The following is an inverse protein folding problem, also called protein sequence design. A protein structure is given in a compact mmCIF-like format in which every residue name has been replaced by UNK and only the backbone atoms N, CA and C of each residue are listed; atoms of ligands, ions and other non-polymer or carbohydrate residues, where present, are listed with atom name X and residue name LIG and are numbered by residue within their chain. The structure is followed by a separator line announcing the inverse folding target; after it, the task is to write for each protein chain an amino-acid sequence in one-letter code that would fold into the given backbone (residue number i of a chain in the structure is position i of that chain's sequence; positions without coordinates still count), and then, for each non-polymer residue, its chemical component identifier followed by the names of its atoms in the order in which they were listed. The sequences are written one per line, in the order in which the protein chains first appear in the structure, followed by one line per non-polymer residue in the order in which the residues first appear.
data_IF_949746584071
#
_entry.id   IF_949746584071
#
_cell.length_a   1.000
_cell.length_b   1.000
_cell.length_c   1.000
_cell.angle_alpha   90.00
_cell.angle_beta   90.00
_cell.angle_gamma   90.00
#
_symmetry.space_group_name_H-M   'P 1'
#
loop_
_entity.id
_entity.type
_entity.pdbx_description
1 polymer ?
#
# COMPACT_ATOMS: atom_id res chain seq x y z
N UNK A 1 -54.51 10.90 33.46
CA UNK A 1 -53.62 11.20 31.91
C UNK A 1 -52.25 10.97 32.09
N UNK A 2 -51.71 9.85 32.58
CA UNK A 2 -49.89 10.22 32.96
C UNK A 2 -49.08 8.86 32.40
N UNK A 3 -49.84 7.58 32.26
CA UNK A 3 -49.56 6.46 31.57
C UNK A 3 -48.75 6.61 30.08
N UNK A 4 -49.21 6.87 29.16
CA UNK A 4 -49.35 7.07 27.79
C UNK A 4 -48.30 7.91 27.25
N UNK A 5 -47.44 8.76 28.35
CA UNK A 5 -46.22 9.59 27.39
C UNK A 5 -44.98 8.95 27.94
N UNK A 6 -45.27 7.89 29.11
CA UNK A 6 -43.82 7.15 29.26
C UNK A 6 -43.66 6.34 28.71
N UNK A 7 -44.74 5.38 27.91
CA UNK A 7 -44.32 4.53 26.89
C UNK A 7 -44.13 5.23 25.56
N UNK A 8 -43.75 6.19 25.18
CA UNK A 8 -43.49 7.25 23.80
C UNK A 8 -41.93 7.36 24.38
N UNK A 9 -41.60 8.01 25.43
CA UNK A 9 -40.26 7.96 25.80
C UNK A 9 -39.54 7.07 26.07
N UNK A 10 -39.66 5.85 26.40
CA UNK A 10 -39.47 4.18 26.33
C UNK A 10 -38.92 3.97 24.69
N UNK A 11 -39.83 4.39 24.14
CA UNK A 11 -39.50 3.96 22.52
C UNK A 11 -38.28 4.87 22.07
N UNK A 12 -38.35 6.01 22.24
CA UNK A 12 -37.83 6.84 21.71
C UNK A 12 -36.04 6.55 22.38
N UNK A 13 -35.83 5.93 23.60
CA UNK A 13 -34.77 5.71 23.98
C UNK A 13 -34.29 4.27 23.39
N UNK A 14 -35.13 3.60 23.46
CA UNK A 14 -34.74 2.31 22.55
C UNK A 14 -34.55 2.62 21.47
N UNK A 15 -35.02 3.37 20.31
CA UNK A 15 -34.86 3.62 19.21
C UNK A 15 -33.31 4.87 18.83
N UNK A 16 -33.28 5.23 19.69
CA UNK A 16 -31.20 5.68 20.21
C UNK A 16 -30.26 5.17 20.52
N UNK A 17 -30.52 4.16 21.29
CA UNK A 17 -29.81 2.88 21.56
C UNK A 17 -29.01 2.32 20.47
N UNK A 18 -30.36 1.87 19.31
CA UNK A 18 -29.69 1.17 18.11
C UNK A 18 -29.10 1.82 17.14
N UNK A 19 -28.47 2.77 17.29
CA UNK A 19 -27.64 3.76 16.47
C UNK A 19 -26.81 3.74 16.96
N UNK A 20 -26.10 3.39 18.10
CA UNK A 20 -25.05 3.29 18.69
C UNK A 20 -24.06 2.01 18.74
N UNK A 21 -24.60 0.82 17.58
CA UNK A 21 -23.85 -0.06 17.35
C UNK A 21 -23.44 -0.21 16.26
N UNK A 22 -23.73 1.06 15.18
CA UNK A 22 -22.73 1.23 13.95
C UNK A 22 -21.53 1.84 14.10
N UNK A 23 -20.79 1.45 15.11
CA UNK A 23 -19.32 2.62 15.75
C UNK A 23 -18.59 1.31 16.09
N UNK A 24 -17.82 0.55 16.01
CA UNK A 24 -16.66 -0.06 16.61
C UNK A 24 -16.41 -1.75 15.69
N UNK A 25 -15.95 -1.71 14.24
CA UNK A 25 -15.06 -2.86 13.75
C UNK A 25 -14.18 -2.50 13.66
N UNK A 26 -13.51 -2.02 14.98
CA UNK A 26 -11.53 -1.74 14.96
C UNK A 26 -11.32 -3.42 15.25
N UNK A 27 -11.81 -4.20 14.38
CA UNK A 27 -10.71 -5.13 13.98
C UNK A 27 -9.30 -5.02 13.22
N UNK A 28 -8.82 -4.31 14.45
CA UNK A 28 -7.14 -3.84 14.68
C UNK A 28 -6.38 -5.86 14.40
N UNK A 29 -6.45 -6.34 13.43
CA UNK A 29 -5.92 -7.44 13.09
C UNK A 29 -5.00 -7.03 12.04
N UNK A 30 -3.87 -6.06 12.35
CA UNK A 30 -2.45 -6.03 11.67
C UNK A 30 -1.75 -6.93 12.13
N UNK A 31 -2.00 -8.61 12.00
CA UNK A 31 -1.28 -9.75 12.30
C UNK A 31 -0.06 -9.75 11.05
N UNK A 32 1.38 -8.69 11.45
CA UNK A 32 2.38 -8.49 10.75
C UNK A 32 2.68 -10.30 10.94
N UNK A 33 2.45 -11.10 10.19
CA UNK A 33 3.58 -12.34 9.67
C UNK A 33 3.93 -12.18 8.98
N UNK A 34 4.86 -11.30 8.71
CA UNK A 34 6.25 -11.29 7.97
C UNK A 34 7.19 -9.87 8.26
N UNK A 35 7.98 -9.86 8.94
CA UNK A 35 8.66 -9.03 9.75
C UNK A 35 10.33 -9.17 9.99
N UNK A 36 11.00 -8.42 9.41
CA UNK A 36 12.65 -8.76 8.73
C UNK A 36 12.92 -9.66 8.13
N UNK A 37 12.65 -9.74 7.43
CA UNK A 37 13.26 -10.49 5.98
C UNK A 37 14.05 -9.89 5.40
N UNK A 38 15.12 -10.90 5.42
CA UNK A 38 16.35 -10.40 4.48
C UNK A 38 16.43 -11.02 3.41
N UNK A 39 15.42 -10.75 2.87
CA UNK A 39 15.01 -11.13 0.77
C UNK A 39 13.37 -10.80 0.62
N UNK A 40 13.64 -10.33 -0.31
CA UNK A 40 12.17 -9.04 -1.21
C UNK A 40 11.28 -10.76 -1.47
N UNK A 41 9.89 -10.47 -1.62
CA UNK A 41 8.55 -11.14 -2.25
C UNK A 41 8.96 -11.70 -3.24
N UNK A 42 8.92 -13.04 -3.15
CA UNK A 42 9.11 -13.81 -5.02
C UNK A 42 8.16 -12.84 -6.18
N UNK A 43 7.07 -12.94 -5.57
CA UNK A 43 6.02 -12.16 -6.74
C UNK A 43 6.09 -10.98 -7.05
N UNK A 44 7.13 -10.07 -6.21
CA UNK A 44 7.68 -8.88 -7.13
C UNK A 44 8.85 -8.68 -7.29
N UNK A 45 9.70 -9.89 -7.70
CA UNK A 45 10.98 -9.85 -8.10
C UNK A 45 10.76 -9.94 -9.73
N UNK A 46 11.57 -9.35 -10.36
CA UNK A 46 12.45 -9.35 -11.88
C UNK A 46 12.26 -7.51 -12.16
N UNK A 47 12.04 -7.05 -13.17
CA UNK A 47 12.07 -5.78 -14.04
C UNK A 47 10.50 -5.26 -14.00
N UNK A 48 10.24 -3.79 -13.30
CA UNK A 48 9.31 -3.60 -13.81
C UNK A 48 9.58 -1.67 -14.46
N UNK A 49 8.46 -1.09 -14.93
CA UNK A 49 8.83 0.13 -16.08
C UNK A 49 7.58 1.15 -15.59
N UNK A 50 8.06 2.26 -15.30
CA UNK A 50 6.95 2.84 -15.52
C UNK A 50 6.98 4.14 -16.34
N UNK A 51 6.29 4.49 -16.88
CA UNK A 51 6.72 5.42 -18.30
C UNK A 51 6.51 6.96 -17.68
N UNK A 52 7.81 7.74 -18.13
CA UNK A 52 7.94 8.84 -17.62
C UNK A 52 8.12 10.29 -18.91
N UNK A 53 6.85 10.02 -19.71
CA UNK A 53 6.99 10.55 -21.20
C UNK A 53 8.40 10.61 -21.91
N UNK A 54 8.49 11.25 -23.38
CA UNK A 54 9.79 11.44 -24.18
C UNK A 54 10.58 9.80 -24.01
N UNK A 55 9.85 8.49 -24.58
CA UNK A 55 10.18 7.32 -24.46
C UNK A 55 11.49 7.38 -23.65
N UNK A 56 11.21 7.66 -22.62
CA UNK A 56 11.70 7.15 -21.21
C UNK A 56 10.81 6.85 -20.25
N UNK A 57 11.62 6.01 -19.05
CA UNK A 57 11.23 4.59 -18.15
C UNK A 57 12.14 5.05 -16.59
N UNK A 58 10.76 4.85 -16.33
CA UNK A 58 11.91 4.56 -14.61
C UNK A 58 11.88 2.98 -14.56
N UNK A 59 12.80 2.36 -14.39
CA UNK A 59 13.19 1.35 -14.21
C UNK A 59 13.48 0.47 -13.24
N UNK A 60 12.91 -0.30 -12.17
CA UNK A 60 12.85 -1.15 -10.55
C UNK A 60 13.30 -2.58 -11.25
N UNK A 61 14.27 -2.85 -10.76
CA UNK A 61 14.83 -4.20 -10.56
C UNK A 61 15.12 -5.05 -9.02
N UNK A 62 13.96 -6.04 -8.82
CA UNK A 62 13.44 -6.19 -7.52
C UNK A 62 14.51 -7.90 -7.33
N UNK A 63 15.28 -8.11 -7.02
CA UNK A 63 16.28 -9.32 -6.82
C UNK A 63 15.91 -10.19 -5.38
N UNK A 64 16.16 -11.47 -5.45
CA UNK A 64 15.97 -12.01 -3.83
C UNK A 64 16.61 -11.30 -2.91
N UNK A 65 17.75 -10.13 -3.10
CA UNK A 65 18.86 -9.55 -2.03
C UNK A 65 19.09 -8.14 -2.20
N UNK A 66 18.34 -7.88 -3.60
CA UNK A 66 18.82 -6.01 -3.52
C UNK A 66 17.00 -5.16 -4.41
N UNK A 67 17.03 -3.98 -4.39
CA UNK A 67 15.93 -3.17 -4.81
C UNK A 67 16.88 -2.35 -5.82
N UNK A 68 16.74 -2.16 -7.01
CA UNK A 68 17.84 -1.25 -7.98
C UNK A 68 16.68 -0.56 -8.48
N UNK A 69 16.88 0.84 -8.35
CA UNK A 69 16.03 1.87 -8.95
C UNK A 69 16.86 2.91 -10.15
N UNK A 70 16.43 2.84 -11.21
CA UNK A 70 17.18 3.59 -12.71
C UNK A 70 18.83 3.16 -12.62
N UNK A 71 18.78 1.67 -11.91
CA UNK A 71 20.30 1.57 -12.27
C UNK A 71 21.04 1.07 -10.84
N UNK A 72 20.87 2.24 -9.85
CA UNK A 72 21.54 2.40 -8.41
C UNK A 72 20.65 1.28 -7.47
N UNK A 73 21.80 0.76 -6.92
CA UNK A 73 21.20 0.03 -5.52
C UNK A 73 20.76 0.79 -4.65
N UNK A 74 19.43 0.79 -4.29
CA UNK A 74 18.65 1.78 -3.34
C UNK A 74 18.74 0.96 -1.68
N UNK A 75 18.16 -0.44 -1.82
CA UNK A 75 18.68 -0.83 -0.85
C UNK A 75 19.39 -2.52 -1.19
N UNK A 76 20.11 -2.98 -0.40
CA UNK A 76 20.37 -4.70 -0.78
C UNK A 76 20.83 -5.18 1.28
N UNK A 77 20.95 -6.80 0.68
CA UNK A 77 21.16 -7.35 1.88
C UNK A 77 22.71 -6.75 3.22
N UNK A 78 23.88 -6.76 1.89
CA UNK A 78 25.16 -6.03 2.08
C UNK A 78 24.84 -4.81 2.16
N UNK A 79 24.33 -3.65 2.39
CA UNK A 79 24.34 -2.72 2.94
C UNK A 79 24.41 -2.14 4.30
N UNK A 80 23.72 -0.83 4.63
CA UNK A 80 24.08 -0.68 6.44
C UNK A 80 23.23 0.44 6.60
N UNK A 81 22.29 0.26 7.41
CA UNK A 81 21.14 1.27 8.09
C UNK A 81 20.55 1.37 7.12
N UNK A 82 19.80 2.42 6.81
CA UNK A 82 18.29 2.58 6.03
C UNK A 82 18.34 2.16 4.61
N UNK A 83 20.11 1.89 4.74
CA UNK A 83 20.42 1.06 3.19
C UNK A 83 20.22 -0.66 3.21
N UNK A 84 19.82 -0.90 4.23
CA UNK A 84 19.95 -2.41 4.27
C UNK A 84 18.58 -3.09 3.93
N UNK A 85 18.43 -4.04 3.59
CA UNK A 85 17.35 -4.57 2.71
C UNK A 85 16.46 -5.00 4.20
N UNK A 86 15.57 -4.97 4.56
CA UNK A 86 14.38 -5.13 5.79
C UNK A 86 13.88 -4.98 4.94
N UNK A 87 12.37 -6.59 4.60
CA UNK A 87 11.37 -6.60 3.74
C UNK A 87 10.35 -6.42 5.27
N UNK A 88 9.76 -5.59 5.05
CA UNK A 88 7.93 -5.57 6.21
C UNK A 88 6.57 -5.72 5.43
N UNK A 89 6.15 -6.72 5.71
CA UNK A 89 5.06 -6.95 5.05
C UNK A 89 3.26 -6.33 5.85
N UNK A 90 2.57 -6.09 5.28
CA UNK A 90 1.69 -5.30 5.70
C UNK A 90 0.10 -6.43 4.81
N UNK A 91 -0.85 -5.74 5.33
CA UNK A 91 -1.77 -6.02 4.43
C UNK A 91 -2.95 -5.05 4.77
N UNK A 92 -3.46 -4.75 3.69
CA UNK A 92 -4.24 -4.07 3.41
C UNK A 92 -5.51 -4.09 2.47
N UNK A 93 -6.79 -3.84 2.47
CA UNK A 93 -7.85 -3.89 1.48
C UNK A 93 -7.82 -5.96 1.04
N UNK A 94 -7.37 -6.35 2.27
CA UNK A 94 -6.98 -7.98 2.17
C UNK A 94 -6.01 -8.21 1.20
N UNK A 95 -5.21 -7.56 0.78
CA UNK A 95 -4.13 -7.61 0.02
C UNK A 95 -2.79 -7.35 0.75
N UNK A 96 -1.75 -7.59 0.28
CA UNK A 96 -0.36 -7.62 0.82
C UNK A 96 0.16 -6.26 0.40
N UNK A 97 1.12 -5.64 1.25
CA UNK A 97 2.11 -4.59 0.44
C UNK A 97 3.24 -5.13 1.15
N UNK A 98 4.51 -3.94 0.37
CA UNK A 98 5.56 -4.71 1.32
C UNK A 98 6.59 -3.38 1.25
N UNK A 99 7.48 -2.79 2.45
CA UNK A 99 8.16 -1.93 2.32
C UNK A 99 9.21 -2.88 2.60
N UNK A 100 10.67 -2.18 1.58
CA UNK A 100 11.61 -2.73 1.35
C UNK A 100 12.66 -2.68 2.25
N UNK A 101 13.19 -1.46 3.14
CA UNK A 101 14.20 -1.22 4.04
C UNK A 101 13.15 -0.84 5.24
N UNK A 102 14.05 -0.56 6.62
CA UNK A 102 13.68 -0.30 7.75
C UNK A 102 14.05 1.29 8.19
N UNK A 103 13.55 2.39 8.05
CA UNK A 103 13.99 3.38 8.27
C UNK A 103 12.80 4.11 9.38
N UNK A 104 13.58 5.11 10.28
CA UNK A 104 12.92 5.81 11.90
C UNK A 104 12.68 6.96 10.88
N UNK A 105 11.85 7.43 9.44
CA UNK A 105 12.17 8.43 9.15
C UNK A 105 11.54 8.52 7.79
N UNK A 106 10.15 9.13 7.36
CA UNK A 106 9.50 8.77 5.77
C UNK A 106 11.09 9.06 4.95
N UNK A 107 11.15 9.79 4.67
CA UNK A 107 11.73 10.57 3.76
C UNK A 107 13.21 9.58 3.20
N UNK A 108 13.55 8.62 4.52
CA UNK A 108 14.64 7.64 3.71
C UNK A 108 14.20 6.09 3.57
N UNK A 109 12.58 6.05 3.34
CA UNK A 109 11.72 4.97 2.78
C UNK A 109 12.15 4.79 1.47
N UNK A 110 11.93 3.68 0.60
CA UNK A 110 11.95 3.35 -0.38
C UNK A 110 10.58 4.12 -1.21
N UNK A 111 9.37 3.20 -0.25
CA UNK A 111 8.37 3.75 -0.58
C UNK A 111 7.83 2.02 -0.32
N UNK A 112 6.21 1.90 -0.49
CA UNK A 112 5.32 0.73 -0.04
C UNK A 112 5.22 0.16 -1.35
N UNK A 113 5.41 -1.24 -1.64
CA UNK A 113 5.41 -2.13 -3.02
C UNK A 113 3.69 -2.80 -2.86
N UNK A 114 3.01 -3.09 -3.83
CA UNK A 114 2.91 -4.06 -4.32
C UNK A 114 1.92 -4.63 -5.52
N UNK A 115 1.36 -5.92 -5.84
CA UNK A 115 0.96 -6.00 -7.32
C UNK A 115 -0.58 -5.72 -7.40
N UNK A 116 -1.28 -4.68 -7.96
CA UNK A 116 -2.27 -4.55 -8.53
C UNK A 116 -3.26 -5.50 -8.81
N UNK A 117 -4.55 -5.67 -8.41
CA UNK A 117 -5.67 -6.83 -9.39
C UNK A 117 -5.81 -6.18 -10.61
N UNK A 118 -5.78 -4.91 -10.63
CA UNK A 118 -6.25 -4.36 -12.18
C UNK A 118 -4.90 -4.55 -12.64
N UNK A 119 -5.29 -4.83 -14.40
CA UNK A 119 -4.20 -5.01 -14.96
C UNK A 119 -4.20 -3.64 -16.30
N UNK A 120 -3.12 -3.78 -16.96
CA UNK A 120 -3.16 -2.34 -17.94
C UNK A 120 -2.46 -2.50 -18.83
N UNK A 121 -3.40 -2.75 -19.91
CA UNK A 121 -3.09 -3.16 -21.71
C UNK A 121 -2.70 -4.70 -21.25
N UNK A 122 -3.68 -5.39 -20.20
CA UNK A 122 -3.81 -7.00 -20.02
C UNK A 122 -2.14 -7.30 -19.15
N UNK A 123 -1.72 -6.55 -19.06
CA UNK A 123 -0.15 -6.78 -18.14
C UNK A 123 0.00 -6.42 -16.68
N UNK A 124 0.30 -7.62 -16.38
CA UNK A 124 0.45 -7.50 -14.88
C UNK A 124 1.30 -5.94 -14.14
N UNK A 125 0.81 -5.34 -12.76
CA UNK A 125 0.75 -4.26 -12.57
C UNK A 125 1.40 -4.06 -11.12
N UNK A 126 2.49 -3.50 -10.33
CA UNK A 126 3.23 -3.45 -9.50
C UNK A 126 2.50 -1.73 -9.15
N UNK A 127 2.23 -1.47 -8.59
CA UNK A 127 2.27 -0.40 -7.82
C UNK A 127 3.04 0.28 -6.59
N UNK A 128 3.52 1.45 -6.51
CA UNK A 128 4.07 2.33 -5.66
C UNK A 128 3.63 3.38 -5.05
N UNK A 129 3.71 3.66 -3.64
CA UNK A 129 3.17 4.39 -3.12
C UNK A 129 4.18 4.90 -2.02
N UNK A 130 5.11 6.58 -2.38
CA UNK A 130 5.93 6.97 -1.40
C UNK A 130 5.79 8.06 -0.50
N UNK A 131 4.66 8.85 -0.79
CA UNK A 131 4.41 10.36 -0.01
C UNK A 131 2.99 11.12 -1.14
N UNK A 132 2.45 11.50 -0.48
CA UNK A 132 1.83 12.97 -1.07
C UNK A 132 0.65 12.51 -2.16
N UNK A 133 -0.09 11.46 -1.71
CA UNK A 133 -1.06 10.86 -2.21
C UNK A 133 -0.99 10.33 -4.01
N UNK A 134 0.50 10.78 -4.17
CA UNK A 134 1.29 10.44 -5.91
C UNK A 134 1.39 8.71 -5.79
N UNK A 135 0.60 7.87 -6.41
CA UNK A 135 0.57 6.66 -6.82
C UNK A 135 1.58 6.15 -8.13
N UNK A 136 2.68 5.39 -8.43
CA UNK A 136 3.50 5.00 -9.38
C UNK A 136 2.61 3.54 -10.27
N UNK A 137 2.48 3.17 -11.40
CA UNK A 137 2.23 2.29 -11.89
C UNK A 137 3.32 2.11 -12.49
N UNK A 138 3.84 0.62 -12.50
CA UNK A 138 4.75 -0.05 -13.15
C UNK A 138 3.96 -1.53 -13.84
N UNK A 139 4.77 -1.73 -14.69
CA UNK A 139 4.63 -2.99 -15.56
C UNK A 139 5.94 -3.66 -16.11
N UNK A 140 5.50 -5.36 -16.55
CA UNK A 140 6.72 -6.01 -16.90
C UNK A 140 7.54 -5.25 -18.16
N UNK A 141 6.16 -4.92 -19.09
CA UNK A 141 7.07 -4.70 -20.06
C UNK A 141 7.20 -2.80 -20.05
N UNK A 142 7.81 -2.56 -21.17
CA UNK A 142 7.51 -1.04 -21.57
C UNK A 142 6.28 -0.36 -22.42
N UNK A 143 5.63 0.19 -21.70
CA UNK A 143 4.39 0.81 -22.11
C UNK A 143 4.96 2.20 -22.01
N UNK A 144 4.22 2.81 -23.70
CA UNK A 144 4.36 4.12 -23.73
C UNK A 144 3.39 5.21 -23.36
N UNK A 145 2.83 5.20 -21.99
CA UNK A 145 1.31 5.63 -21.55
C UNK A 145 1.85 5.68 -20.13
N UNK A 146 1.71 6.80 -19.01
CA UNK A 146 1.95 6.75 -17.73
C UNK A 146 0.58 6.35 -17.51
N UNK A 147 0.29 5.13 -16.22
CA UNK A 147 -0.63 5.34 -15.87
C UNK A 147 -0.73 5.45 -14.16
N UNK A 148 0.09 6.01 -13.44
CA UNK A 148 0.31 6.54 -12.71
C UNK A 148 -0.67 8.21 -12.17
N UNK A 149 -1.72 7.48 -10.96
CA UNK A 149 -2.38 8.75 -10.36
C UNK A 149 -1.80 9.22 -9.04
N UNK A 150 -2.79 10.82 -9.06
CA UNK A 150 -2.51 11.29 -7.68
C UNK A 150 -4.52 11.01 -7.11
N UNK A 151 -3.73 11.04 -5.76
CA UNK A 151 -5.83 11.08 -4.93
C UNK A 151 -5.01 12.11 -4.34
N UNK A 152 -6.03 12.34 -4.31
CA UNK A 152 -6.52 14.32 -3.44
C UNK A 152 -6.76 13.46 -1.80
N UNK A 153 -6.58 14.23 -0.96
CA UNK A 153 -6.81 14.18 0.72
C UNK A 153 -6.46 13.64 1.11
N UNK A 154 -7.35 12.58 2.22
CA UNK A 154 -7.06 11.52 3.06
C UNK A 154 -7.53 9.79 2.61
N UNK A 155 -7.77 10.00 1.29
CA UNK A 155 -8.42 8.84 0.06
C UNK A 155 -7.30 8.27 -0.02
N UNK A 156 -6.11 8.40 0.10
CA UNK A 156 -4.80 7.90 -0.64
C UNK A 156 -5.23 6.22 -0.15
N UNK A 157 -4.83 6.55 1.15
CA UNK A 157 -4.62 5.34 2.28
C UNK A 157 -5.68 3.99 1.49
N UNK A 158 -6.81 4.37 1.17
CA UNK A 158 -7.82 3.31 0.69
C UNK A 158 -7.66 2.87 -0.93
N UNK A 159 -6.10 3.49 -1.07
CA UNK A 159 -6.16 3.13 -2.18
C UNK A 159 -4.67 2.34 -2.41
N UNK A 160 -4.22 2.10 -1.36
CA UNK A 160 -2.85 0.71 -0.83
C UNK A 160 -3.46 -0.60 -0.68
N UNK A 161 -2.82 -1.33 -1.38
CA UNK A 161 -3.28 -2.74 -1.80
C UNK A 161 -4.36 -3.38 -2.91
N UNK A 162 -5.06 -1.98 -3.31
CA UNK A 162 -5.88 -2.21 -4.32
C UNK A 162 -5.16 -2.42 -5.99
#
# INVERSE_FOLDING_TARGET
MKKMKFKKILKVLAATLMFAVTGMVFSSTLQAKYVGHNATPTELRGNWYAYKGHNKWTHIKITKHAFIYDGKVSCSLNKNGVRKLHVMRYKQNGRPYYDMNKSNYHYQEIGSFWLSRSKVQDKRVMKSYYNMGYFTVYTRNKIKHDYSYEVKGAGYMQQIGK
#
